data_IF_941607109379
#
_entry.id   IF_941607109379
#
_cell.length_a   1.000
_cell.length_b   1.000
_cell.length_c   1.000
_cell.angle_alpha   90.00
_cell.angle_beta   90.00
_cell.angle_gamma   90.00
#
_symmetry.space_group_name_H-M   'P 1'
#
loop_
_entity.id
_entity.type
_entity.pdbx_description
1 polymer ?
#
# COMPACT_ATOMS: atom_id res chain seq x y z
N UNK A 1 6.22 10.94 -5.44
CA UNK A 1 5.58 11.47 -4.65
C UNK A 1 4.65 10.93 -3.84
N UNK A 2 4.85 10.19 -3.37
CA UNK A 2 4.17 9.02 -2.06
C UNK A 2 2.78 10.11 -2.02
N UNK A 3 1.60 9.77 -1.64
CA UNK A 3 0.55 10.51 -1.59
C UNK A 3 0.15 10.30 -0.49
N UNK A 4 0.10 11.60 0.69
CA UNK A 4 0.44 11.10 2.09
C UNK A 4 -1.12 11.82 1.99
N UNK A 5 -1.90 11.81 1.38
CA UNK A 5 -3.51 12.04 1.88
C UNK A 5 -4.33 10.39 2.04
N UNK A 6 -3.31 9.21 1.44
CA UNK A 6 -3.62 7.94 1.69
C UNK A 6 -4.13 7.57 3.04
N UNK A 7 -5.09 7.38 3.96
CA UNK A 7 -5.93 6.46 4.86
C UNK A 7 -5.66 5.09 5.31
N UNK A 8 -3.97 5.03 5.63
CA UNK A 8 -3.69 3.64 5.98
C UNK A 8 -4.18 2.85 7.03
N UNK A 9 -5.21 3.62 7.91
CA UNK A 9 -6.35 3.31 8.64
C UNK A 9 -7.39 2.07 8.02
N UNK A 10 -7.64 2.51 7.19
CA UNK A 10 -8.97 1.97 6.33
C UNK A 10 -8.25 0.67 5.34
N UNK A 11 -6.79 0.69 5.16
CA UNK A 11 -6.36 -0.16 4.50
C UNK A 11 -6.26 -1.78 5.44
N UNK A 12 -6.13 -2.96 4.76
CA UNK A 12 -5.88 -3.87 5.32
C UNK A 12 -4.94 -4.67 6.26
N UNK A 13 -4.82 -5.15 7.06
CA UNK A 13 -3.75 -5.59 8.33
C UNK A 13 -2.27 -6.06 7.19
N UNK A 14 -2.92 -6.55 5.78
CA UNK A 14 -1.88 -7.12 5.10
C UNK A 14 -1.33 -5.99 4.14
N UNK A 15 -1.75 -4.77 4.01
CA UNK A 15 -1.70 -4.71 2.68
C UNK A 15 -0.87 -3.48 3.11
N UNK A 16 0.40 -3.89 2.43
CA UNK A 16 1.71 -2.70 2.46
C UNK A 16 1.99 -1.64 1.16
N UNK A 17 1.57 -2.34 0.30
CA UNK A 17 0.85 -0.98 -0.85
C UNK A 17 -0.19 -0.30 -1.77
N UNK A 18 -0.39 0.87 -1.64
CA UNK A 18 -1.39 1.37 -2.23
C UNK A 18 -1.49 1.80 -3.79
N UNK A 19 -1.62 2.03 -4.81
CA UNK A 19 -1.51 2.45 -5.99
C UNK A 19 -2.62 2.24 -6.49
N UNK A 20 -3.38 3.05 -8.12
CA UNK A 20 -3.86 3.47 -8.67
C UNK A 20 -3.41 2.87 -9.99
N UNK A 21 -4.81 1.80 -10.66
CA UNK A 21 -4.92 1.33 -12.21
C UNK A 21 -4.80 2.11 -13.10
N UNK A 22 -4.81 1.79 -14.31
CA UNK A 22 -5.10 2.17 -15.43
C UNK A 22 -6.58 2.95 -15.70
N UNK A 23 -7.29 2.55 -15.26
CA UNK A 23 -9.03 2.45 -15.19
C UNK A 23 -9.14 3.78 -13.85
N UNK A 24 -8.24 4.09 -13.50
CA UNK A 24 -8.18 5.08 -12.26
C UNK A 24 -8.70 4.64 -10.94
N UNK A 25 -8.95 3.31 -10.92
CA UNK A 25 -9.70 2.32 -9.29
C UNK A 25 -8.01 2.60 -8.67
N UNK A 26 -8.31 2.76 -6.68
CA UNK A 26 -7.31 2.30 -6.25
C UNK A 26 -7.47 0.94 -5.67
N UNK A 27 -6.39 0.45 -5.86
CA UNK A 27 -6.47 -0.74 -4.81
C UNK A 27 -4.89 -0.95 -3.43
N UNK A 28 -5.25 -1.74 -2.72
CA UNK A 28 -4.22 -2.19 -1.99
C UNK A 28 -3.86 -3.21 -2.20
N UNK A 29 -2.71 -3.36 -2.04
CA UNK A 29 -1.85 -4.23 -2.53
C UNK A 29 -1.08 -5.28 -1.22
N UNK A 30 -1.48 -6.62 -1.10
CA UNK A 30 -1.06 -7.41 0.06
C UNK A 30 -0.04 -8.15 0.12
N UNK A 31 0.88 -8.07 1.12
CA UNK A 31 2.06 -8.81 1.10
C UNK A 31 1.57 -10.34 0.87
N UNK A 32 1.86 -11.03 0.32
CA UNK A 32 1.79 -12.89 0.06
C UNK A 32 1.83 -13.39 1.67
N UNK A 33 1.11 -13.68 2.25
CA UNK A 33 1.14 -14.87 3.29
C UNK A 33 1.71 -16.29 2.95
N UNK A 34 3.07 -16.27 2.49
CA UNK A 34 4.32 -16.99 1.78
C UNK A 34 4.02 -17.97 2.89
N UNK A 35 3.54 -19.09 3.19
CA UNK A 35 3.59 -20.60 3.28
C UNK A 35 5.02 -20.60 2.02
N UNK A 36 5.90 -21.19 2.87
CA UNK A 36 7.01 -21.32 2.01
C UNK A 36 7.50 -22.16 1.13
N UNK A 37 6.45 -21.82 0.27
CA UNK A 37 6.12 -23.14 -1.12
C UNK A 37 5.60 -23.01 -2.07
N UNK A 38 5.34 -21.62 -2.64
CA UNK A 38 4.55 -20.77 -3.71
C UNK A 38 5.01 -19.50 -4.15
N UNK A 39 5.75 -19.91 -5.12
CA UNK A 39 6.68 -19.23 -5.58
C UNK A 39 5.52 -18.06 -6.47
N UNK A 40 4.47 -17.75 -6.24
CA UNK A 40 3.40 -17.08 -7.15
C UNK A 40 3.34 -15.55 -5.90
N UNK A 41 3.63 -14.48 -6.71
CA UNK A 41 3.42 -12.82 -6.07
C UNK A 41 2.15 -12.81 -6.36
N UNK A 42 1.09 -13.36 -5.87
CA UNK A 42 -0.49 -13.15 -6.03
C UNK A 42 -0.34 -12.03 -4.72
N UNK A 43 -0.25 -10.87 -5.13
CA UNK A 43 -0.68 -9.73 -3.59
C UNK A 43 -2.42 -9.75 -4.00
N UNK A 44 -2.64 -9.90 -3.53
CA UNK A 44 -3.92 -9.83 -3.04
C UNK A 44 -4.69 -8.30 -3.30
N UNK A 45 -5.30 -7.89 -4.23
CA UNK A 45 -5.82 -6.79 -4.80
C UNK A 45 -7.14 -6.29 -4.25
N UNK A 46 -7.31 -5.39 -2.90
CA UNK A 46 -8.42 -5.12 -2.48
C UNK A 46 -8.51 -3.69 -3.13
N UNK A 47 -9.98 -3.44 -3.31
CA UNK A 47 -10.43 -2.29 -3.47
C UNK A 47 -10.10 -1.22 -2.84
N UNK A 48 -9.86 -0.25 -2.37
CA UNK A 48 -9.03 1.08 -1.90
C UNK A 48 -9.74 2.47 -2.32
N UNK A 49 -10.34 3.34 -1.44
CA UNK A 49 -10.73 4.44 -1.92
C UNK A 49 -9.45 5.50 -2.44
N UNK A 50 -9.78 5.98 -4.01
CA UNK A 50 -9.24 6.97 -4.54
C UNK A 50 -8.67 8.28 -3.83
N UNK A 51 -8.69 8.46 -2.84
CA UNK A 51 -8.22 9.74 -1.82
C UNK A 51 -8.08 11.06 -2.46
N UNK A 52 -9.07 11.12 -3.08
CA UNK A 52 -9.09 12.06 -4.36
C UNK A 52 -7.25 12.50 -5.02
N UNK A 53 -6.76 11.62 -5.65
CA UNK A 53 -5.38 11.07 -6.33
C UNK A 53 -6.53 11.34 -7.96
N UNK A 54 -5.45 12.40 -8.84
CA UNK A 54 -5.63 13.00 -9.90
C UNK A 54 -4.55 12.82 -10.83
N UNK A 55 -3.57 12.42 -10.33
CA UNK A 55 -2.25 12.12 -11.01
C UNK A 55 -1.93 10.98 -11.89
N UNK A 56 -0.77 10.59 -12.25
CA UNK A 56 -0.26 9.63 -13.35
C UNK A 56 -0.52 8.56 -12.15
N UNK A 57 -1.36 7.67 -12.70
CA UNK A 57 -1.44 6.33 -11.93
C UNK A 57 0.27 5.47 -11.90
N UNK A 58 1.21 5.58 -12.62
CA UNK A 58 2.64 4.82 -12.26
C UNK A 58 3.23 5.98 -11.41
N UNK A 59 2.71 6.66 -10.94
CA UNK A 59 3.05 7.47 -9.92
C UNK A 59 2.61 7.80 -8.59
N UNK A 60 1.43 7.01 -8.65
CA UNK A 60 0.87 6.85 -7.30
C UNK A 60 1.03 5.56 -6.59
N UNK A 61 2.05 4.95 -6.94
CA UNK A 61 2.83 3.63 -6.12
C UNK A 61 2.90 4.53 -4.68
N UNK A 62 2.35 4.03 -3.55
CA UNK A 62 2.38 4.47 -2.23
C UNK A 62 2.96 3.01 -1.57
N UNK A 63 4.13 3.33 -0.27
CA UNK A 63 4.21 2.20 -0.16
C UNK A 63 3.70 2.86 1.88
N UNK A 64 3.20 1.75 1.75
CA UNK A 64 2.92 1.86 3.32
C UNK A 64 3.94 2.31 4.31
N UNK A 65 3.73 3.27 4.92
CA UNK A 65 4.94 3.60 5.83
C UNK A 65 4.84 3.09 7.31
N UNK A 66 6.41 2.12 6.98
CA UNK A 66 6.85 1.20 8.18
C UNK A 66 6.10 2.17 9.27
N UNK A 67 5.49 2.10 10.25
CA UNK A 67 5.50 2.46 11.32
C UNK A 67 7.24 2.25 12.10
N UNK A 68 7.59 3.77 11.79
CA UNK A 68 9.12 4.08 12.44
C UNK A 68 9.02 3.94 13.82
N UNK A 69 9.34 2.47 14.45
CA UNK A 69 9.62 2.33 15.85
C UNK A 69 10.12 3.29 15.90
N UNK A 70 9.47 4.51 16.85
CA UNK A 70 10.73 5.31 16.95
C UNK A 70 11.68 5.03 17.73
N UNK A 71 12.98 4.19 17.40
CA UNK A 71 14.03 4.32 19.01
C UNK A 71 14.03 5.63 19.01
N UNK A 72 13.84 5.65 19.98
CA UNK A 72 14.13 7.14 21.29
C UNK A 72 15.49 6.37 21.44
N UNK A 73 16.68 6.42 21.09
CA UNK A 73 17.85 6.61 21.36
C UNK A 73 17.93 7.63 22.64
N UNK A 74 17.19 7.66 23.86
CA UNK A 74 17.76 8.59 24.75
C UNK A 74 18.82 8.90 24.67
N UNK A 75 19.66 9.97 25.30
CA UNK A 75 20.91 10.09 25.52
C UNK A 75 21.74 9.60 26.59
#
# INVERSE_FOLDING_TARGET
MPHDKVDWRQAPKSAVWWAMDESGAAHWYCAPDVAAFTNFWYADQQPAPSFDYRGDYRASLTERPALALKRSNAS
#
